data_IF_831506838366
#
_entry.id   IF_831506838366
#
_cell.length_a   1.000
_cell.length_b   1.000
_cell.length_c   1.000
_cell.angle_alpha   90.00
_cell.angle_beta   90.00
_cell.angle_gamma   90.00
#
_symmetry.space_group_name_H-M   'P 1'
#
loop_
_entity.id
_entity.type
_entity.pdbx_description
1 polymer ?
2 non-polymer ?
3 non-polymer ?
4 non-polymer ?
5 water ?
#
# COMPACT_ATOMS: atom_id res chain seq x y z
N UNK A 1 5.97 19.72 -23.93
CA UNK A 1 5.12 19.01 -22.97
C UNK A 1 4.93 19.81 -21.69
N UNK A 2 4.21 19.23 -20.76
CA UNK A 2 3.87 19.91 -19.51
C UNK A 2 5.01 19.70 -18.56
N UNK A 3 5.08 20.54 -17.52
CA UNK A 3 6.05 20.36 -16.47
C UNK A 3 5.68 19.15 -15.62
N UNK A 4 4.39 18.99 -15.35
CA UNK A 4 3.89 17.93 -14.51
C UNK A 4 3.73 16.65 -15.32
N UNK A 5 3.68 15.54 -14.59
CA UNK A 5 3.38 14.23 -15.14
C UNK A 5 2.12 13.73 -14.44
N UNK A 6 1.23 13.10 -15.20
CA UNK A 6 -0.06 12.70 -14.67
C UNK A 6 -0.16 11.16 -14.71
N UNK A 7 -0.77 10.61 -13.67
CA UNK A 7 -1.10 9.21 -13.54
C UNK A 7 -2.58 9.14 -13.20
N UNK A 8 -3.22 8.06 -13.57
CA UNK A 8 -4.61 7.84 -13.16
C UNK A 8 -4.73 6.54 -12.39
N UNK A 9 -5.53 6.58 -11.32
CA UNK A 9 -5.86 5.42 -10.52
C UNK A 9 -7.36 5.13 -10.67
N UNK A 10 -7.71 3.85 -10.59
CA UNK A 10 -9.10 3.44 -10.78
C UNK A 10 -10.00 3.88 -9.62
N UNK A 11 -11.08 4.59 -9.94
CA UNK A 11 -12.07 5.03 -8.95
C UNK A 11 -13.19 4.02 -8.80
N UNK A 12 -13.70 3.94 -7.59
CA UNK A 12 -14.85 3.15 -7.29
C UNK A 12 -14.69 1.72 -7.76
N UNK A 13 -13.47 1.18 -7.71
CA UNK A 13 -13.27 -0.22 -8.05
C UNK A 13 -13.98 -1.14 -7.07
N UNK A 14 -14.55 -2.20 -7.61
CA UNK A 14 -15.21 -3.24 -6.83
C UNK A 14 -14.51 -4.59 -7.00
N UNK A 15 -13.37 -4.59 -7.71
CA UNK A 15 -12.59 -5.79 -7.87
C UNK A 15 -11.22 -5.58 -7.29
N UNK A 16 -10.45 -6.67 -7.20
CA UNK A 16 -9.07 -6.58 -6.80
C UNK A 16 -8.26 -5.79 -7.82
N UNK A 17 -7.59 -4.75 -7.33
CA UNK A 17 -6.80 -3.82 -8.14
C UNK A 17 -5.46 -3.66 -7.44
N UNK A 18 -4.37 -3.91 -8.15
CA UNK A 18 -3.00 -3.59 -7.70
C UNK A 18 -2.30 -2.72 -8.75
N UNK A 19 -2.36 -1.41 -8.55
CA UNK A 19 -1.84 -0.44 -9.49
C UNK A 19 -0.50 0.14 -9.05
N UNK A 20 0.56 -0.31 -9.72
CA UNK A 20 1.91 0.13 -9.42
C UNK A 20 2.19 1.30 -10.32
N UNK A 21 1.80 2.48 -9.85
CA UNK A 21 1.68 3.63 -10.72
C UNK A 21 2.92 4.46 -10.83
N UNK A 22 3.43 4.93 -9.70
CA UNK A 22 4.57 5.84 -9.63
C UNK A 22 5.78 5.03 -9.18
N UNK A 23 6.87 5.16 -9.92
CA UNK A 23 8.11 4.39 -9.65
C UNK A 23 9.29 5.22 -10.11
N UNK A 24 9.73 6.15 -9.28
CA UNK A 24 10.77 7.09 -9.65
C UNK A 24 12.04 6.82 -8.86
N UNK A 25 13.09 7.60 -9.12
CA UNK A 25 14.32 7.51 -8.33
C UNK A 25 14.05 7.75 -6.84
N UNK A 26 13.02 8.51 -6.53
CA UNK A 26 12.82 9.02 -5.19
C UNK A 26 11.69 8.38 -4.45
N UNK A 27 10.75 7.76 -5.16
CA UNK A 27 9.52 7.33 -4.48
C UNK A 27 8.77 6.30 -5.32
N UNK A 28 7.99 5.46 -4.64
CA UNK A 28 7.01 4.60 -5.27
C UNK A 28 5.64 4.86 -4.64
N UNK A 29 4.63 4.95 -5.50
CA UNK A 29 3.26 5.11 -5.04
C UNK A 29 2.37 4.12 -5.79
N UNK A 30 1.73 3.24 -5.03
CA UNK A 30 0.80 2.26 -5.57
C UNK A 30 -0.61 2.51 -5.04
N UNK A 31 -1.61 2.05 -5.80
CA UNK A 31 -2.99 2.14 -5.41
C UNK A 31 -3.56 0.72 -5.38
N UNK A 32 -4.13 0.36 -4.25
CA UNK A 32 -4.62 -1.01 -4.05
C UNK A 32 -6.09 -1.00 -3.59
N UNK A 33 -6.88 -1.86 -4.24
CA UNK A 33 -8.21 -2.19 -3.81
C UNK A 33 -8.31 -3.67 -3.56
N UNK A 34 -8.77 -4.01 -2.36
CA UNK A 34 -9.01 -5.40 -1.99
C UNK A 34 -10.42 -5.54 -1.58
N UNK A 35 -11.20 -6.25 -2.38
CA UNK A 35 -12.50 -6.70 -1.92
C UNK A 35 -12.41 -7.61 -0.69
N UNK A 36 -13.53 -7.75 0.02
CA UNK A 36 -13.57 -8.64 1.17
C UNK A 36 -13.07 -10.02 0.79
N UNK A 37 -12.18 -10.55 1.64
CA UNK A 37 -11.62 -11.88 1.51
C UNK A 37 -10.34 -11.95 0.70
N UNK A 38 -9.86 -10.81 0.21
CA UNK A 38 -8.64 -10.81 -0.57
C UNK A 38 -7.51 -10.38 0.31
N UNK A 39 -6.29 -10.69 -0.14
CA UNK A 39 -5.11 -10.23 0.56
C UNK A 39 -3.93 -10.06 -0.37
N UNK A 40 -2.93 -9.31 0.10
CA UNK A 40 -1.66 -9.15 -0.60
C UNK A 40 -0.63 -10.22 -0.19
N UNK A 41 0.43 -10.40 -1.00
CA UNK A 41 1.45 -11.39 -0.63
C UNK A 41 2.14 -11.04 0.67
N UNK A 42 2.47 -12.05 1.46
CA UNK A 42 3.31 -11.84 2.63
C UNK A 42 4.74 -11.59 2.18
N UNK A 43 5.37 -10.59 2.77
CA UNK A 43 6.71 -10.19 2.34
C UNK A 43 7.31 -9.25 3.37
N UNK A 44 8.60 -9.02 3.24
CA UNK A 44 9.31 -8.02 4.06
C UNK A 44 9.35 -6.73 3.27
N UNK A 45 9.04 -5.62 3.94
CA UNK A 45 9.04 -4.34 3.26
C UNK A 45 10.40 -4.08 2.69
N UNK A 46 10.47 -3.58 1.46
CA UNK A 46 11.77 -3.28 0.84
C UNK A 46 12.08 -1.79 0.81
N UNK A 47 11.26 -1.01 1.49
CA UNK A 47 11.63 0.34 1.86
C UNK A 47 10.80 0.73 3.04
N UNK A 48 10.88 2.01 3.40
CA UNK A 48 10.04 2.57 4.43
C UNK A 48 8.66 2.84 3.83
N UNK A 49 7.62 2.34 4.51
CA UNK A 49 6.26 2.27 3.94
C UNK A 49 5.27 3.08 4.73
N UNK A 50 4.42 3.79 4.00
CA UNK A 50 3.19 4.37 4.55
C UNK A 50 1.98 3.97 3.73
N UNK A 51 0.98 3.50 4.46
CA UNK A 51 -0.25 2.95 3.94
C UNK A 51 -1.32 4.00 4.22
N UNK A 52 -1.88 4.59 3.17
CA UNK A 52 -2.88 5.64 3.33
C UNK A 52 -4.25 5.04 3.05
N UNK A 53 -5.02 4.82 4.10
CA UNK A 53 -6.27 4.06 3.94
C UNK A 53 -7.43 5.00 3.66
N UNK A 54 -8.06 4.87 2.50
CA UNK A 54 -9.16 5.76 2.17
C UNK A 54 -10.54 5.13 2.15
N UNK A 55 -10.64 3.79 2.21
CA UNK A 55 -11.95 3.14 2.35
C UNK A 55 -11.79 1.79 3.01
N UNK A 56 -12.76 1.43 3.86
CA UNK A 56 -12.79 0.13 4.46
C UNK A 56 -11.84 -0.05 5.64
N UNK A 57 -11.48 -1.30 5.88
CA UNK A 57 -10.71 -1.68 7.05
C UNK A 57 -9.65 -2.68 6.65
N UNK A 58 -8.42 -2.41 7.07
CA UNK A 58 -7.28 -3.25 6.79
C UNK A 58 -6.95 -4.04 8.02
N UNK A 59 -6.61 -5.31 7.83
CA UNK A 59 -6.05 -6.13 8.88
C UNK A 59 -4.59 -6.31 8.51
N UNK A 60 -3.72 -5.78 9.36
CA UNK A 60 -2.29 -5.72 9.13
C UNK A 60 -1.57 -6.55 10.20
N UNK A 61 -0.87 -7.59 9.77
CA UNK A 61 -0.08 -8.40 10.67
C UNK A 61 1.39 -8.15 10.37
N UNK A 62 2.11 -7.69 11.39
CA UNK A 62 3.50 -7.41 11.29
C UNK A 62 4.27 -8.35 12.20
N UNK A 63 5.30 -8.96 11.65
CA UNK A 63 6.15 -9.88 12.40
C UNK A 63 5.34 -10.83 13.28
N UNK A 64 5.61 -10.85 14.59
CA UNK A 64 4.97 -11.78 15.55
C UNK A 64 3.79 -11.17 16.30
N UNK A 65 3.37 -9.99 15.87
CA UNK A 65 2.24 -9.29 16.49
C UNK A 65 0.93 -9.96 16.12
N UNK A 66 -0.06 -9.78 17.00
CA UNK A 66 -1.45 -10.03 16.63
C UNK A 66 -1.85 -9.10 15.47
N UNK A 67 -2.84 -9.54 14.68
CA UNK A 67 -3.30 -8.69 13.60
C UNK A 67 -3.89 -7.40 14.17
N UNK A 68 -3.56 -6.27 13.57
CA UNK A 68 -4.13 -4.98 14.00
C UNK A 68 -5.04 -4.44 12.90
N UNK A 69 -6.19 -3.89 13.27
CA UNK A 69 -7.13 -3.34 12.29
C UNK A 69 -7.05 -1.84 12.19
N UNK A 70 -7.01 -1.34 10.95
CA UNK A 70 -6.97 0.10 10.70
C UNK A 70 -8.02 0.45 9.66
N UNK A 71 -8.75 1.52 9.91
CA UNK A 71 -9.85 1.94 9.04
C UNK A 71 -9.45 3.14 8.21
N UNK A 72 -10.31 3.45 7.26
CA UNK A 72 -10.28 4.70 6.53
C UNK A 72 -9.99 5.86 7.49
N UNK A 73 -9.14 6.80 7.08
CA UNK A 73 -8.72 7.91 7.95
C UNK A 73 -7.40 7.65 8.67
N UNK A 74 -6.80 6.48 8.47
CA UNK A 74 -5.48 6.17 9.04
C UNK A 74 -4.39 6.18 7.99
N UNK A 75 -3.22 6.65 8.39
CA UNK A 75 -2.00 6.42 7.65
C UNK A 75 -1.15 5.61 8.58
N UNK A 76 -0.70 4.46 8.09
CA UNK A 76 0.07 3.53 8.90
C UNK A 76 1.48 3.40 8.35
N UNK A 77 2.46 3.69 9.20
CA UNK A 77 3.88 3.53 8.88
C UNK A 77 4.34 2.12 9.19
N UNK A 78 5.00 1.49 8.22
CA UNK A 78 5.67 0.19 8.46
C UNK A 78 7.14 0.42 8.12
N UNK A 79 8.03 0.16 9.07
CA UNK A 79 9.44 0.31 8.77
C UNK A 79 9.93 -0.64 7.67
N UNK A 80 11.06 -0.26 7.09
CA UNK A 80 11.89 -1.10 6.25
C UNK A 80 12.30 -2.41 6.93
N UNK A 81 12.26 -3.48 6.13
CA UNK A 81 12.71 -4.80 6.49
C UNK A 81 11.87 -5.44 7.57
N UNK A 82 10.56 -5.28 7.44
CA UNK A 82 9.59 -5.80 8.38
C UNK A 82 8.63 -6.75 7.62
N UNK A 83 8.40 -7.93 8.18
CA UNK A 83 7.48 -8.90 7.61
C UNK A 83 6.06 -8.44 7.80
N UNK A 84 5.35 -8.32 6.70
CA UNK A 84 3.98 -7.83 6.74
C UNK A 84 3.01 -8.61 5.89
N UNK A 85 1.77 -8.58 6.36
CA UNK A 85 0.65 -9.09 5.59
C UNK A 85 -0.54 -8.14 5.71
N UNK A 86 -1.10 -7.79 4.55
CA UNK A 86 -2.29 -6.98 4.44
C UNK A 86 -3.43 -7.81 3.96
N UNK A 87 -4.49 -7.82 4.74
CA UNK A 87 -5.71 -8.54 4.43
C UNK A 87 -6.92 -7.62 4.55
N UNK A 88 -7.94 -7.85 3.71
CA UNK A 88 -9.25 -7.33 3.96
C UNK A 88 -10.20 -8.41 4.41
N UNK A 89 -10.40 -8.46 5.71
CA UNK A 89 -11.33 -9.40 6.32
C UNK A 89 -12.67 -8.73 6.64
N UNK A 90 -12.61 -7.49 7.10
CA UNK A 90 -13.72 -6.89 7.82
C UNK A 90 -14.48 -5.81 7.07
N UNK A 91 -14.21 -5.60 5.77
CA UNK A 91 -14.91 -4.57 5.01
C UNK A 91 -15.21 -5.06 3.61
N UNK A 92 -16.24 -4.47 3.00
CA UNK A 92 -16.65 -4.86 1.66
C UNK A 92 -15.53 -4.55 0.69
N UNK A 93 -14.95 -3.37 0.86
CA UNK A 93 -13.91 -2.87 -0.02
C UNK A 93 -12.87 -2.11 0.80
N UNK A 94 -11.61 -2.51 0.67
CA UNK A 94 -10.51 -1.81 1.31
C UNK A 94 -9.74 -1.18 0.20
N UNK A 95 -9.51 0.12 0.33
CA UNK A 95 -8.79 0.91 -0.64
C UNK A 95 -7.70 1.71 0.06
N UNK A 96 -6.47 1.59 -0.42
CA UNK A 96 -5.33 2.34 0.17
C UNK A 96 -4.30 2.71 -0.89
N UNK A 97 -3.50 3.71 -0.56
CA UNK A 97 -2.27 3.97 -1.27
C UNK A 97 -1.08 3.50 -0.47
N UNK A 98 -0.06 3.08 -1.20
CA UNK A 98 1.20 2.67 -0.63
C UNK A 98 2.24 3.67 -1.09
N UNK A 99 2.93 4.30 -0.14
CA UNK A 99 3.96 5.27 -0.43
C UNK A 99 5.25 4.69 0.10
N UNK A 100 6.26 4.61 -0.76
CA UNK A 100 7.53 4.03 -0.35
C UNK A 100 8.63 5.00 -0.68
N UNK A 101 9.46 5.30 0.31
CA UNK A 101 10.60 6.21 0.12
C UNK A 101 11.69 5.84 1.08
N UNK A 102 12.92 5.79 0.58
CA UNK A 102 13.33 6.05 -0.81
C UNK A 102 13.01 4.85 -1.71
N UNK A 103 13.36 4.93 -2.99
CA UNK A 103 13.16 3.79 -3.86
C UNK A 103 13.95 2.61 -3.26
N UNK A 104 13.36 1.40 -3.27
CA UNK A 104 14.03 0.21 -2.75
C UNK A 104 15.48 0.04 -3.22
N UNK A 105 15.79 0.45 -4.44
CA UNK A 105 17.16 0.24 -4.93
C UNK A 105 18.18 0.97 -4.06
N UNK A 106 17.76 2.08 -3.46
CA UNK A 106 18.65 2.88 -2.65
C UNK A 106 18.98 2.19 -1.34
N UNK A 107 18.16 1.22 -0.95
CA UNK A 107 18.42 0.51 0.28
C UNK A 107 19.08 -0.82 0.01
N UNK A 108 19.32 -1.11 -1.27
CA UNK A 108 19.89 -2.40 -1.65
C UNK A 108 21.39 -2.27 -1.90
N UNK A 109 22.07 -1.99 -0.80
CA UNK A 109 23.49 -1.70 -0.76
C UNK A 109 23.73 -1.17 0.66
X LIG B 1 8.73 -3.21 -5.56
X LIG B 1 9.84 -2.26 -5.54
X LIG B 1 7.64 -2.67 -6.38
X LIG B 1 9.16 -4.49 -6.12
X LIG B 1 8.25 -3.43 -4.20
X LIG C 1 2.63 -18.24 7.17
X LIG C 1 3.42 -17.96 8.37
X LIG C 1 1.34 -18.84 7.58
X LIG C 1 2.38 -16.95 6.51
X LIG C 1 3.33 -19.21 6.30
X LIG D 1 16.85 10.05 -2.99
X LIG D 1 17.36 10.72 -1.79
X LIG D 1 15.51 10.49 -3.31
X LIG D 1 17.69 10.34 -4.17
X LIG D 1 16.85 8.60 -2.74
X LIG E 1 9.79 11.64 -7.69
X LIG F 1 -3.75 -4.95 -11.74
X LIG F 1 -4.36 -5.48 -10.56
X LIG F 1 -4.16 -3.49 -11.90
X LIG F 1 -5.49 -3.31 -11.44
X LIG G 1 0.51 -7.26 20.43
X LIG G 1 0.64 -7.97 19.21
X LIG G 1 -0.96 -7.29 20.77
X LIG G 1 -1.65 -6.60 19.72
X LIG H 1 3.01 -2.27 0.51
X LIG H 1 2.00 -3.17 0.07
X LIG H 1 4.11 -2.99 1.26
X LIG H 1 5.26 -3.18 0.44
#
# INVERSE_FOLDING_TARGET
>A
GMIEKVYEFKRDAKTKVVEKLVNTEHVQINHIVLPRGEQMPKHYSNSYVHLIIIKGEMTLTLEDQEPHNYKEGNIVYVPFNVKMLIQNINSDILEFFVVKAPHPKKLNAPEDPIKCE
>B hetero
1 SO4 S O1 O2 O3 O4
>C hetero
1 SO4 S O1 O2 O3 O4
>D hetero
1 SO4 S O1 O2 O3 O4
>E hetero
1 CL CL
>F hetero
1 EDO C1 O1 C2 O2
>G hetero
1 EDO C1 O1 C2 O2
>H hetero
1 EDO C1 O1 C2 O2
#
